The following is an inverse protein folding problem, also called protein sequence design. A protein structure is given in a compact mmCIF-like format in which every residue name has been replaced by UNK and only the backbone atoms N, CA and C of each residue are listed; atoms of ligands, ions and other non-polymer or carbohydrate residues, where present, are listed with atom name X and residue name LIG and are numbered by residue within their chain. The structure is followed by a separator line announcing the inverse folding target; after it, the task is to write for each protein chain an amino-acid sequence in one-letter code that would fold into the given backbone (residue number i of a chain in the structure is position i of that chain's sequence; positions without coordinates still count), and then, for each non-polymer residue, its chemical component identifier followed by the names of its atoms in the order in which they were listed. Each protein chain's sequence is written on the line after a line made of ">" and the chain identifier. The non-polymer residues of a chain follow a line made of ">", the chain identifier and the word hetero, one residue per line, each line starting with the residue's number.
data_IF_503388037880
#
_entry.id   IF_503388037880
#
_cell.length_a   1.000
_cell.length_b   1.000
_cell.length_c   1.000
_cell.angle_alpha   90.00
_cell.angle_beta   90.00
_cell.angle_gamma   90.00
#
_symmetry.space_group_name_H-M   'P 1'
#
loop_
_entity.id
_entity.type
_entity.pdbx_description
1 polymer ?
#
# COMPACT_ATOMS: atom_id res chain seq x y z
N UNK A 1 32.40 -23.14 32.70
CA UNK A 1 32.98 -23.85 31.68
C UNK A 1 31.82 -22.73 30.80
N UNK A 2 32.24 -22.46 29.90
CA UNK A 2 31.73 -21.29 28.98
C UNK A 2 31.81 -22.36 27.69
N UNK A 3 30.03 -22.48 27.31
CA UNK A 3 29.88 -22.75 25.95
C UNK A 3 30.51 -22.82 25.17
N UNK A 4 31.04 -23.65 23.68
CA UNK A 4 31.31 -23.10 22.46
C UNK A 4 30.68 -22.30 21.67
N UNK A 5 31.23 -21.21 21.66
CA UNK A 5 30.19 -20.31 20.72
C UNK A 5 30.33 -21.09 18.97
N UNK A 6 28.62 -20.69 18.53
CA UNK A 6 28.77 -21.58 17.46
C UNK A 6 29.33 -20.64 16.50
N UNK A 7 31.13 -20.59 15.81
CA UNK A 7 31.34 -20.25 14.97
C UNK A 7 31.09 -20.69 13.43
N UNK A 8 30.67 -19.69 12.71
CA UNK A 8 30.40 -19.86 11.34
C UNK A 8 31.47 -20.94 10.44
N UNK A 9 32.50 -21.45 10.93
CA UNK A 9 33.09 -22.52 10.97
C UNK A 9 33.32 -24.00 11.00
N UNK A 10 32.19 -23.77 12.31
CA UNK A 10 31.68 -25.20 12.56
C UNK A 10 29.87 -25.51 11.48
N UNK A 11 30.00 -25.17 10.67
CA UNK A 11 28.73 -25.42 9.88
C UNK A 11 29.48 -26.37 8.21
N UNK A 12 28.89 -27.21 9.02
CA UNK A 12 28.99 -28.64 7.93
C UNK A 12 27.86 -28.79 6.97
N UNK A 13 28.20 -28.69 6.12
CA UNK A 13 26.90 -28.76 4.72
C UNK A 13 26.42 -30.12 5.04
N UNK A 14 25.22 -29.89 4.52
CA UNK A 14 24.49 -31.18 5.23
C UNK A 14 23.97 -31.82 3.64
N UNK A 15 24.31 -32.29 3.20
CA UNK A 15 24.36 -33.32 1.91
C UNK A 15 22.93 -33.92 1.58
N UNK A 16 21.86 -33.11 2.20
CA UNK A 16 20.40 -33.69 2.16
C UNK A 16 20.55 -34.96 2.89
N UNK A 17 20.52 -34.81 4.01
CA UNK A 17 20.61 -36.18 5.06
C UNK A 17 19.57 -34.98 6.40
N UNK A 18 18.41 -35.61 6.18
CA UNK A 18 17.70 -34.83 7.18
C UNK A 18 18.21 -35.22 8.85
N UNK A 19 18.62 -33.86 8.89
CA UNK A 19 19.32 -33.72 10.75
C UNK A 19 17.66 -32.41 10.78
N UNK A 20 17.60 -32.27 12.07
CA UNK A 20 16.60 -31.26 12.59
C UNK A 20 17.64 -29.92 13.26
N UNK A 21 18.24 -29.79 11.61
CA UNK A 21 18.45 -28.24 12.03
C UNK A 21 17.63 -27.56 11.79
N UNK A 22 17.49 -26.39 12.79
CA UNK A 22 15.85 -25.32 13.29
C UNK A 22 16.21 -24.45 11.69
N UNK A 23 15.13 -25.17 10.84
CA UNK A 23 15.26 -24.13 9.73
C UNK A 23 15.14 -23.15 9.79
N UNK A 24 16.29 -22.03 9.55
CA UNK A 24 15.76 -20.72 9.48
C UNK A 24 14.57 -20.88 8.43
N UNK A 25 13.73 -20.68 8.56
CA UNK A 25 12.78 -20.55 7.48
C UNK A 25 12.69 -18.86 6.99
N UNK A 26 13.64 -18.70 6.44
CA UNK A 26 13.50 -17.09 5.94
C UNK A 26 12.43 -17.21 5.53
N UNK A 27 11.02 -17.33 6.02
CA UNK A 27 9.71 -16.30 6.03
C UNK A 27 10.31 -15.45 4.84
N UNK A 28 9.74 -15.83 3.65
CA UNK A 28 9.97 -15.05 2.61
C UNK A 28 9.13 -13.90 2.82
N UNK A 29 10.17 -12.85 3.18
CA UNK A 29 9.69 -11.18 3.69
C UNK A 29 8.22 -10.92 2.83
N UNK A 30 7.49 -10.96 4.32
CA UNK A 30 5.83 -10.40 4.13
C UNK A 30 6.11 -9.39 2.21
N UNK A 31 5.54 -10.02 1.69
CA UNK A 31 5.13 -9.18 0.23
C UNK A 31 4.40 -8.01 0.70
N UNK A 32 4.86 -6.65 0.55
CA UNK A 32 4.02 -5.52 0.67
C UNK A 32 3.42 -5.02 -0.36
N UNK A 33 2.06 -5.71 -0.48
CA UNK A 33 1.40 -5.48 -1.13
C UNK A 33 1.66 -3.53 -1.70
N UNK A 34 1.39 -3.52 -3.26
CA UNK A 34 1.86 -2.32 -3.97
C UNK A 34 0.78 -1.42 -3.06
N UNK A 35 1.58 -0.62 -3.04
CA UNK A 35 0.30 1.26 -2.96
C UNK A 35 -0.17 1.46 -3.97
N UNK A 36 -1.62 0.99 -4.27
CA UNK A 36 -2.57 1.22 -5.24
C UNK A 36 -2.86 2.63 -5.51
N UNK A 37 -2.27 4.33 -6.41
CA UNK A 37 -2.58 5.39 -6.58
C UNK A 37 -3.99 5.26 -7.26
N UNK A 38 -5.04 6.19 -7.28
CA UNK A 38 -5.92 6.31 -8.21
C UNK A 38 -5.77 7.62 -8.84
N UNK A 39 -6.48 7.46 -10.07
CA UNK A 39 -6.13 8.71 -11.09
C UNK A 39 -7.39 8.60 -11.71
N UNK A 40 -8.20 10.00 -11.57
CA UNK A 40 -9.72 10.59 -12.47
C UNK A 40 -9.25 11.83 -13.10
N UNK A 41 -10.06 12.22 -14.05
CA UNK A 41 -10.33 13.53 -14.88
C UNK A 41 -11.55 13.61 -14.80
N UNK A 42 -12.78 12.72 -14.18
CA UNK A 42 -14.18 12.90 -14.38
C UNK A 42 -14.13 14.65 -13.31
N UNK A 43 -15.65 14.86 -13.74
CA UNK A 43 -16.76 16.07 -13.54
C UNK A 43 -17.17 15.26 -11.99
N UNK A 44 -16.68 16.29 -11.35
CA UNK A 44 -17.27 15.89 -10.03
C UNK A 44 -17.59 17.40 -9.46
N UNK A 45 -18.49 17.11 -8.20
CA UNK A 45 -18.89 18.36 -7.23
C UNK A 45 -18.03 18.60 -6.50
N UNK A 46 -17.59 19.37 -6.09
CA UNK A 46 -16.94 20.03 -4.82
C UNK A 46 -17.95 20.43 -3.53
N UNK A 47 -17.04 19.43 -2.84
CA UNK A 47 -16.10 18.08 -2.71
C UNK A 47 -17.17 17.08 -3.56
N UNK A 48 -16.21 15.84 -4.25
CA UNK A 48 -16.70 14.94 -4.73
C UNK A 48 -17.51 14.18 -3.94
N UNK A 49 -19.08 13.72 -4.84
CA UNK A 49 -19.84 12.76 -3.50
C UNK A 49 -19.36 11.22 -3.93
N UNK A 50 -19.76 10.35 -2.77
CA UNK A 50 -19.06 9.21 -2.69
C UNK A 50 -19.49 8.42 -3.96
N UNK A 51 -20.85 8.45 -4.31
CA UNK A 51 -21.59 7.94 -6.08
C UNK A 51 -20.06 8.01 -6.84
N UNK A 52 -19.41 9.16 -7.17
CA UNK A 52 -18.88 9.92 -8.37
C UNK A 52 -17.61 9.29 -7.98
N UNK A 53 -17.24 9.45 -6.84
CA UNK A 53 -15.70 8.18 -6.18
C UNK A 53 -16.15 6.68 -6.79
N UNK A 54 -17.20 5.63 -6.37
CA UNK A 54 -17.75 4.77 -6.73
C UNK A 54 -17.30 4.49 -8.57
N UNK A 55 -17.88 5.70 -9.34
CA UNK A 55 -17.95 5.99 -10.55
C UNK A 55 -16.37 5.75 -10.70
N UNK A 56 -15.79 6.62 -10.31
CA UNK A 56 -14.22 6.57 -10.91
C UNK A 56 -13.38 5.95 -10.21
N UNK A 57 -13.01 4.90 -9.46
CA UNK A 57 -12.68 4.30 -9.07
C UNK A 57 -12.74 2.72 -8.90
N UNK A 58 -14.75 2.58 -8.69
CA UNK A 58 -15.10 1.36 -7.97
C UNK A 58 -15.23 1.41 -6.49
N UNK A 59 -15.85 0.18 -5.91
CA UNK A 59 -15.63 0.02 -4.15
C UNK A 59 -14.28 -0.05 -3.56
N UNK A 60 -13.63 0.77 -3.03
CA UNK A 60 -12.28 0.56 -2.28
C UNK A 60 -12.29 0.58 -1.22
N UNK A 61 -11.06 -0.29 -0.96
CA UNK A 61 -11.02 -0.23 0.39
C UNK A 61 -10.11 0.82 1.46
N UNK A 62 -10.26 0.71 2.45
CA UNK A 62 -9.42 1.64 3.43
C UNK A 62 -7.69 1.92 3.23
N UNK A 63 -8.01 2.66 3.37
CA UNK A 63 -6.40 3.42 2.86
C UNK A 63 -5.84 3.25 1.57
N UNK A 64 -7.14 3.69 0.92
CA UNK A 64 -6.77 3.51 -1.01
C UNK A 64 -6.99 5.09 -0.76
N UNK A 65 -5.42 5.70 -1.95
CA UNK A 65 -5.41 7.23 -2.01
C UNK A 65 -5.71 7.37 -3.61
N UNK A 66 -6.13 8.53 -3.58
CA UNK A 66 -6.02 9.05 -5.39
C UNK A 66 -6.10 10.61 -5.72
N UNK A 67 -6.25 10.76 -6.70
CA UNK A 67 -6.40 12.25 -7.13
C UNK A 67 -7.72 12.47 -8.60
N UNK A 68 -8.19 13.33 -7.96
CA UNK A 68 -9.15 13.71 -8.99
C UNK A 68 -9.26 15.04 -9.47
N UNK A 69 -9.06 14.97 -10.90
CA UNK A 69 -8.43 16.30 -11.91
C UNK A 69 -10.14 16.61 -12.24
N UNK A 70 -10.67 17.67 -11.50
CA UNK A 70 -12.10 18.08 -12.03
C UNK A 70 -12.13 18.35 -13.28
N UNK A 71 -12.46 18.19 -14.44
CA UNK A 71 -12.46 18.84 -16.02
C UNK A 71 -13.66 19.89 -15.95
N UNK A 72 -14.67 19.70 -14.88
CA UNK A 72 -15.84 21.12 -15.05
C UNK A 72 -14.71 22.00 -14.50
N UNK A 73 -14.25 22.60 -13.63
CA UNK A 73 -13.70 23.47 -13.12
C UNK A 73 -12.32 23.07 -13.38
N UNK A 74 -11.55 24.64 -14.48
CA UNK A 74 -10.25 24.21 -14.71
C UNK A 74 -8.96 24.70 -13.49
N UNK A 75 -8.63 23.74 -13.00
CA UNK A 75 -7.40 23.66 -12.02
C UNK A 75 -7.59 23.24 -10.59
N UNK A 76 -8.92 22.78 -10.81
CA UNK A 76 -9.16 21.90 -9.50
C UNK A 76 -8.85 20.48 -9.39
N UNK A 77 -7.48 20.66 -8.33
CA UNK A 77 -7.66 18.87 -7.95
C UNK A 77 -8.15 18.35 -6.67
N UNK A 78 -8.62 17.67 -6.15
CA UNK A 78 -9.03 16.91 -4.90
C UNK A 78 -7.56 15.88 -4.45
N UNK A 79 -7.26 15.81 -3.57
CA UNK A 79 -6.92 14.61 -3.04
C UNK A 79 -8.02 13.59 -2.09
N UNK A 80 -8.24 12.45 -2.38
CA UNK A 80 -9.14 11.98 -1.87
C UNK A 80 -8.33 10.34 -0.97
N UNK A 81 -9.35 10.28 0.05
CA UNK A 81 -8.99 8.65 1.02
C UNK A 81 -9.75 8.40 1.55
N UNK A 82 -9.82 7.34 1.39
CA UNK A 82 -10.45 6.32 2.21
C UNK A 82 -10.04 5.83 3.85
N UNK A 83 -10.90 6.67 4.77
CA UNK A 83 -10.36 6.84 6.20
C UNK A 83 -10.40 5.40 6.52
N UNK A 84 -10.35 5.29 7.46
CA UNK A 84 -10.59 3.95 8.53
C UNK A 84 -11.59 3.58 9.18
N UNK A 85 -12.63 4.84 9.25
CA UNK A 85 -13.88 4.49 9.36
C UNK A 85 -14.63 4.55 7.96
N UNK A 86 -13.86 3.76 7.01
CA UNK A 86 -14.74 3.33 5.83
C UNK A 86 -15.81 4.68 5.56
N UNK A 87 -15.23 5.63 5.69
CA UNK A 87 -15.68 7.44 4.88
C UNK A 87 -14.43 7.89 4.48
N UNK A 88 -14.65 8.70 3.15
CA UNK A 88 -14.18 9.46 2.04
C UNK A 88 -13.70 10.64 2.77
N UNK A 89 -12.00 11.29 2.91
CA UNK A 89 -11.56 12.62 3.59
C UNK A 89 -11.05 13.38 1.84
N UNK A 90 -11.41 14.24 1.83
CA UNK A 90 -11.22 15.23 0.74
C UNK A 90 -10.33 16.60 1.35
N UNK A 91 -9.35 16.77 -0.09
CA UNK A 91 -8.49 18.00 0.19
C UNK A 91 -8.43 18.61 -0.90
N UNK A 92 -8.86 19.80 -1.25
CA UNK A 92 -8.51 20.66 -2.27
C UNK A 92 -7.20 21.08 -2.57
N UNK A 93 -6.54 20.62 -3.56
CA UNK A 93 -5.25 20.68 -4.06
C UNK A 93 -5.50 22.22 -4.90
N UNK A 94 -4.47 22.70 -4.82
CA UNK A 94 -3.83 23.72 -6.22
C UNK A 94 -3.49 23.32 -6.80
N UNK A 95 -3.24 23.64 -7.95
CA UNK A 95 -2.03 23.58 -8.95
C UNK A 95 -1.23 24.16 -9.11
N UNK A 96 0.27 23.54 -8.87
CA UNK A 96 1.11 24.55 -9.32
C UNK A 96 1.29 24.70 -10.22
N UNK A 97 1.74 26.56 -10.33
CA UNK A 97 1.89 26.78 -12.20
C UNK A 97 3.41 27.11 -12.48
#
# INVERSE_FOLDING_TARGET
>A
MLAPEARLDNLVPTDGGVGSQTRVDLLATEAVPPVVLGYSTDNVAAPPTEDQLIEAFGNRQVGFTAFVIDNAMAGTVWLVIKSQSNTWWYEQLTKAV
#
